data_IF_784475760826
#
_entry.id   IF_784475760826
#
_cell.length_a   1.000
_cell.length_b   1.000
_cell.length_c   1.000
_cell.angle_alpha   90.00
_cell.angle_beta   90.00
_cell.angle_gamma   90.00
#
_symmetry.space_group_name_H-M   'P 1'
#
loop_
_entity.id
_entity.type
_entity.pdbx_description
1 polymer ?
#
# COMPACT_ATOMS: atom_id res chain seq x y z
N UNK A 1 -18.65 1.68 1.93
CA UNK A 1 -17.86 1.68 1.11
C UNK A 1 -16.82 1.02 1.61
N UNK A 2 -16.24 -0.14 1.02
CA UNK A 2 -14.91 -0.90 1.59
C UNK A 2 -14.01 -0.06 0.73
N UNK A 3 -12.18 0.48 1.68
CA UNK A 3 -11.35 0.43 0.98
C UNK A 3 -11.01 -0.05 -0.43
N UNK A 4 -10.77 -0.02 -1.41
CA UNK A 4 -9.70 -0.36 -2.43
C UNK A 4 -8.40 -1.22 -2.22
N UNK A 5 -7.49 -0.88 -0.94
CA UNK A 5 -6.32 -1.46 -0.62
C UNK A 5 -6.23 -0.73 1.20
N UNK A 6 -6.21 -1.46 1.89
CA UNK A 6 -5.60 -1.64 3.45
C UNK A 6 -6.78 -2.73 4.58
N UNK A 7 -6.40 -2.41 5.40
CA UNK A 7 -7.49 -3.19 6.69
C UNK A 7 -7.78 -2.36 7.65
N UNK A 8 -7.59 -0.99 7.52
CA UNK A 8 -7.94 0.10 8.34
C UNK A 8 -6.84 0.11 9.47
N UNK A 9 -5.95 -0.67 9.45
CA UNK A 9 -5.00 -1.15 10.86
C UNK A 9 -3.73 -0.02 10.02
N UNK A 10 -3.32 0.48 10.75
CA UNK A 10 -2.02 1.48 10.95
C UNK A 10 -0.94 -0.08 11.35
N UNK A 11 -0.03 -0.52 10.21
CA UNK A 11 0.96 -1.35 10.21
C UNK A 11 1.52 -1.48 9.02
N UNK A 12 2.87 -1.58 8.78
CA UNK A 12 3.71 -2.35 7.42
C UNK A 12 3.18 -3.84 7.26
N UNK A 13 2.27 -4.18 6.08
CA UNK A 13 1.42 -5.65 6.31
C UNK A 13 1.61 -4.98 4.45
N UNK A 14 2.06 -5.88 3.97
CA UNK A 14 2.08 -6.56 2.26
C UNK A 14 1.05 -7.39 2.86
N UNK A 15 0.44 -8.00 1.12
CA UNK A 15 -0.17 -9.01 0.75
C UNK A 15 -1.51 -8.32 -0.14
N UNK A 16 -2.49 -9.33 0.29
CA UNK A 16 -4.33 -8.94 -0.82
C UNK A 16 -4.40 -7.72 -0.45
N UNK A 17 -4.86 -7.08 -1.43
CA UNK A 17 -5.37 -5.67 -1.43
C UNK A 17 -6.34 -5.23 0.12
N UNK A 18 -6.96 -6.78 0.38
CA UNK A 18 -8.07 -6.68 1.56
C UNK A 18 -7.50 -6.30 2.64
N UNK A 19 -6.13 -7.58 3.30
CA UNK A 19 -5.64 -7.57 4.58
C UNK A 19 -4.17 -6.60 4.46
N UNK A 20 -3.95 -6.05 3.49
CA UNK A 20 -2.73 -5.27 3.65
C UNK A 20 -2.90 -4.29 4.82
N UNK A 21 -2.23 -3.57 5.47
CA UNK A 21 -1.98 -2.68 6.03
C UNK A 21 -0.94 -1.37 5.69
N UNK A 22 -1.04 0.15 5.73
CA UNK A 22 -0.50 0.53 5.19
C UNK A 22 -0.81 1.75 6.40
N UNK A 23 0.28 2.44 6.60
CA UNK A 23 0.74 3.36 7.78
C UNK A 23 0.69 5.50 7.31
N UNK A 24 -0.42 5.41 6.89
CA UNK A 24 -0.49 6.84 6.84
C UNK A 24 0.09 7.39 5.65
N UNK A 25 -0.37 7.04 4.18
CA UNK A 25 0.02 7.30 2.97
C UNK A 25 0.20 8.68 3.32
N UNK A 26 1.26 9.06 2.46
CA UNK A 26 0.82 11.02 2.10
C UNK A 26 1.07 11.32 0.55
N UNK A 27 1.32 10.67 -0.27
CA UNK A 27 1.06 11.03 -1.77
C UNK A 27 0.86 9.67 -2.44
N UNK A 28 0.31 9.91 -3.24
CA UNK A 28 -0.49 8.28 -4.05
C UNK A 28 0.18 8.77 -5.98
N UNK A 29 0.36 8.07 -6.85
CA UNK A 29 0.00 7.85 -8.35
C UNK A 29 0.57 6.66 -9.17
N UNK A 30 0.48 6.73 -10.30
CA UNK A 30 0.07 5.28 -11.01
C UNK A 30 0.89 5.46 -12.54
N UNK A 31 1.73 4.18 -12.72
CA UNK A 31 2.14 3.74 -14.18
C UNK A 31 1.01 3.14 -14.55
N UNK A 32 -0.32 3.20 -14.75
CA UNK A 32 -1.19 2.47 -15.31
C UNK A 32 -1.36 1.28 -14.88
N UNK A 33 -0.85 0.10 -14.42
CA UNK A 33 -1.00 -0.73 -13.69
C UNK A 33 -0.94 -1.37 -12.36
N UNK A 34 -0.25 0.07 -11.94
CA UNK A 34 0.01 -0.43 -10.16
C UNK A 34 -0.33 1.15 -9.59
N UNK A 35 -0.59 1.22 -8.46
CA UNK A 35 -0.84 2.68 -7.84
C UNK A 35 0.94 2.47 -6.90
N UNK A 36 1.35 3.62 -6.82
CA UNK A 36 2.37 3.71 -6.11
C UNK A 36 1.99 4.84 -4.70
N UNK A 37 2.47 4.58 -3.69
CA UNK A 37 2.76 5.91 -2.59
C UNK A 37 3.37 5.37 -2.05
N UNK A 38 3.72 6.82 -1.18
CA UNK A 38 4.44 7.41 -0.42
C UNK A 38 3.79 6.71 0.79
N UNK A 39 4.50 5.60 1.99
CA UNK A 39 3.65 5.05 3.15
C UNK A 39 4.46 6.02 4.48
N UNK A 40 3.71 7.33 5.02
CA UNK A 40 5.28 8.14 5.28
C UNK A 40 5.63 7.93 6.57
N UNK A 41 4.81 6.76 7.52
CA UNK A 41 5.22 6.55 8.92
C UNK A 41 6.38 5.43 9.10
N UNK A 42 6.43 4.83 8.15
CA UNK A 42 7.37 3.77 7.68
C UNK A 42 8.12 4.09 7.14
N UNK A 43 8.80 5.08 6.45
CA UNK A 43 9.21 5.79 5.63
C UNK A 43 10.06 4.88 3.96
N UNK A 44 8.77 4.22 3.52
CA UNK A 44 8.79 3.26 2.55
C UNK A 44 8.09 3.74 1.25
N UNK A 45 8.28 3.20 0.09
CA UNK A 45 7.35 3.40 -1.46
C UNK A 45 7.10 2.09 -1.26
N UNK A 46 5.97 1.90 -1.57
CA UNK A 46 4.68 0.68 -1.46
C UNK A 46 4.25 0.58 -2.86
N UNK A 47 3.52 -0.47 -3.72
CA UNK A 47 2.71 -0.76 -4.61
C UNK A 47 1.69 -1.07 -4.46
N UNK A 48 0.94 -1.04 -4.66
CA UNK A 48 -0.79 -1.37 -5.07
C UNK A 48 -1.18 -2.13 -6.22
N UNK A 49 -1.32 -3.27 -6.75
CA UNK A 49 -2.03 -3.78 -8.27
C UNK A 49 -3.67 -3.07 -8.51
N UNK A 50 -3.46 -2.88 -9.73
CA UNK A 50 -5.11 -2.33 -10.07
C UNK A 50 -5.93 -3.41 -10.36
N UNK A 51 -5.50 -4.51 -10.20
CA UNK A 51 -6.15 -5.76 -10.57
C UNK A 51 -7.17 -6.22 -8.98
N UNK A 52 -7.99 -6.00 -8.95
CA UNK A 52 -9.15 -6.30 -7.63
C UNK A 52 -8.16 -7.51 -7.55
N UNK A 53 -8.15 -8.47 -7.52
CA UNK A 53 -7.60 -10.17 -6.80
C UNK A 53 -6.08 -9.69 -6.68
N UNK A 54 -5.14 -8.06 -7.12
CA UNK A 54 -4.04 -8.52 -6.36
C UNK A 54 -3.54 -7.98 -5.10
N UNK A 55 -2.27 -7.43 -4.86
CA UNK A 55 -1.99 -7.27 -3.33
C UNK A 55 -0.90 -5.87 -3.65
N UNK A 56 -0.68 -5.34 -2.33
CA UNK A 56 -0.09 -4.49 -1.61
C UNK A 56 1.80 -5.11 -1.86
N UNK A 57 2.59 -4.54 -2.02
CA UNK A 57 3.92 -4.41 -1.95
C UNK A 57 4.82 -3.78 -1.78
N UNK A 58 5.89 -3.35 -0.87
CA UNK A 58 7.01 -2.72 -0.36
C UNK A 58 7.93 -2.59 -1.34
N UNK A 59 8.31 -1.47 -2.08
CA UNK A 59 9.22 -1.75 -3.04
C UNK A 59 10.83 -1.24 -2.79
N UNK A 60 10.63 -0.40 -1.79
CA UNK A 60 11.78 0.02 -1.04
C UNK A 60 11.40 0.69 0.07
N UNK A 61 12.65 0.54 1.14
CA UNK A 61 12.01 1.41 2.88
C UNK A 61 11.45 -0.21 3.32
N UNK A 62 11.98 0.18 5.17
CA UNK A 62 11.56 -0.39 6.55
C UNK A 62 11.29 0.05 7.17
N UNK A 63 10.65 -0.50 8.27
CA UNK A 63 10.20 -0.07 10.05
C UNK A 63 11.70 0.93 10.31
N UNK A 64 11.40 1.84 11.09
CA UNK A 64 12.61 2.56 11.83
C UNK A 64 12.48 1.36 13.38
#
# INVERSE_FOLDING_TARGET
ARPFAGSAREARIDGPLAEAALAQPSGITTGGKKLYFADSEISSIRSADIDPDGEVRTIVGEDL
#
